data_IF_626224872776
#
_entry.id   IF_626224872776
#
_cell.length_a   1.000
_cell.length_b   1.000
_cell.length_c   1.000
_cell.angle_alpha   90.00
_cell.angle_beta   90.00
_cell.angle_gamma   90.00
#
_symmetry.space_group_name_H-M   'P 1'
#
loop_
_entity.id
_entity.type
_entity.pdbx_description
1 polymer ?
#
# COMPACT_ATOMS: atom_id res chain seq x y z
N UNK A 1 13.35 19.57 5.51
CA UNK A 1 14.68 18.38 5.38
C UNK A 1 14.54 17.22 5.22
N UNK A 2 13.73 16.39 5.51
CA UNK A 2 13.58 15.22 5.43
C UNK A 2 14.16 14.54 3.75
N UNK A 3 13.17 15.93 3.24
CA UNK A 3 13.53 15.11 1.45
C UNK A 3 15.33 15.22 1.23
N UNK A 4 15.77 16.29 1.50
CA UNK A 4 17.09 16.26 1.36
C UNK A 4 17.76 15.06 2.11
N UNK A 5 17.62 14.70 3.36
CA UNK A 5 18.43 13.50 3.92
C UNK A 5 18.30 11.86 3.39
N UNK A 6 17.22 12.23 2.75
CA UNK A 6 16.31 10.61 1.87
C UNK A 6 17.40 10.50 0.56
N UNK A 7 17.91 11.55 0.12
CA UNK A 7 18.83 12.10 -0.99
C UNK A 7 20.37 12.52 -0.63
N UNK A 8 20.75 12.01 0.46
CA UNK A 8 21.68 12.10 0.82
C UNK A 8 23.11 10.80 0.48
N UNK A 9 23.96 11.72 0.41
CA UNK A 9 25.14 10.58 -0.34
C UNK A 9 25.62 9.83 0.85
N UNK A 10 25.67 10.42 1.75
CA UNK A 10 25.44 9.08 3.22
C UNK A 10 24.26 8.23 3.29
N UNK A 11 25.07 6.80 3.77
CA UNK A 11 23.96 6.00 4.07
C UNK A 11 23.68 6.15 5.17
N UNK A 12 23.71 6.14 6.30
CA UNK A 12 23.50 6.29 7.60
C UNK A 12 22.77 7.58 7.64
N UNK A 13 22.85 8.73 7.55
CA UNK A 13 21.74 9.98 7.04
C UNK A 13 20.61 9.77 6.27
N UNK A 14 20.68 8.55 5.24
CA UNK A 14 19.91 8.14 4.56
C UNK A 14 18.72 7.25 5.41
N UNK A 15 19.41 5.94 5.93
CA UNK A 15 18.67 5.79 7.47
C UNK A 15 18.10 6.34 8.12
N UNK A 16 18.34 7.52 9.00
CA UNK A 16 17.92 7.69 9.70
C UNK A 16 16.65 9.14 9.52
N UNK A 17 17.10 9.80 7.85
CA UNK A 17 15.53 9.91 7.47
C UNK A 17 14.73 8.90 6.80
N UNK A 18 15.38 7.95 6.49
CA UNK A 18 14.16 6.47 6.61
C UNK A 18 13.29 6.28 8.06
N UNK A 19 14.16 6.30 9.06
CA UNK A 19 13.10 5.87 10.58
C UNK A 19 12.05 7.25 10.50
N UNK A 20 12.52 8.44 10.04
CA UNK A 20 11.72 9.36 10.67
C UNK A 20 10.35 9.32 9.62
N UNK A 21 10.44 9.35 8.43
CA UNK A 21 9.62 9.03 7.31
C UNK A 21 8.76 8.54 7.74
N UNK A 22 9.14 6.92 8.36
CA UNK A 22 7.86 6.05 8.61
C UNK A 22 7.11 6.40 9.77
N UNK A 23 8.55 6.75 11.06
CA UNK A 23 7.52 7.30 12.47
C UNK A 23 6.30 8.27 12.06
N UNK A 24 6.93 9.45 10.91
CA UNK A 24 5.36 10.11 11.00
C UNK A 24 5.09 10.44 9.53
N UNK A 25 4.49 9.11 9.24
CA UNK A 25 3.66 8.88 8.34
C UNK A 25 2.51 8.35 8.80
N UNK A 26 0.94 9.15 7.97
CA UNK A 26 0.93 10.26 7.24
C UNK A 26 1.39 11.58 7.41
N UNK A 27 2.17 11.88 6.43
CA UNK A 27 2.37 13.55 6.56
C UNK A 27 1.26 14.47 6.22
N UNK A 28 0.52 15.47 6.65
CA UNK A 28 0.04 15.93 6.06
C UNK A 28 0.52 17.38 5.99
N UNK A 29 -0.10 18.46 5.22
CA UNK A 29 0.14 19.88 5.11
C UNK A 29 -0.49 20.96 5.95
N UNK A 30 -0.46 21.69 6.94
CA UNK A 30 -0.73 22.35 7.51
C UNK A 30 -0.70 23.90 6.91
N UNK A 31 -1.23 24.88 6.49
CA UNK A 31 -0.94 26.09 6.36
C UNK A 31 -0.87 26.97 7.87
N UNK A 32 0.16 27.47 7.75
CA UNK A 32 0.73 28.45 8.53
C UNK A 32 -0.86 29.49 8.77
N UNK A 33 -0.96 29.63 7.55
CA UNK A 33 -1.83 31.24 7.13
C UNK A 33 -3.47 30.58 7.98
N UNK A 34 -3.47 30.34 8.90
CA UNK A 34 -4.63 30.24 10.03
C UNK A 34 -6.26 29.34 9.66
N UNK A 35 -6.68 29.63 8.44
CA UNK A 35 -8.24 29.43 7.56
C UNK A 35 -8.08 28.71 6.54
N UNK A 36 -6.86 27.99 5.85
CA UNK A 36 -7.06 27.55 4.77
C UNK A 36 -6.63 25.91 5.09
N UNK A 37 -7.49 24.89 5.64
CA UNK A 37 -6.86 23.09 5.59
C UNK A 37 -6.42 23.33 4.03
N UNK A 38 -5.13 22.46 3.54
CA UNK A 38 -4.76 22.36 2.42
C UNK A 38 -5.36 21.47 1.61
N UNK A 39 -5.34 22.06 0.46
CA UNK A 39 -6.19 21.48 -0.59
C UNK A 39 -6.26 20.33 -0.89
N UNK A 40 -7.10 19.28 -1.09
CA UNK A 40 -7.05 17.99 -1.54
C UNK A 40 -6.24 17.46 -2.35
N UNK A 41 -6.06 17.98 -3.67
CA UNK A 41 -4.98 17.71 -4.35
C UNK A 41 -3.24 18.24 -3.49
N UNK A 42 -3.10 19.13 -2.93
CA UNK A 42 -1.76 19.42 -1.99
C UNK A 42 -1.55 18.34 -1.52
N UNK A 43 -2.91 17.70 -0.55
CA UNK A 43 -2.77 16.58 0.13
C UNK A 43 -2.32 14.96 -0.43
N UNK A 44 -2.87 14.99 -1.44
CA UNK A 44 -2.51 13.66 -2.01
C UNK A 44 -1.29 13.83 -2.67
N UNK A 45 -0.37 14.73 -3.09
CA UNK A 45 0.52 14.96 -3.60
C UNK A 45 1.32 14.85 -2.52
N UNK A 46 1.51 15.26 -1.32
CA UNK A 46 2.38 14.98 -0.39
C UNK A 46 2.45 13.53 -0.24
N UNK A 47 0.99 12.72 -0.11
CA UNK A 47 1.31 11.63 -0.01
C UNK A 47 1.44 10.40 -0.70
N UNK A 48 2.10 11.18 -2.26
CA UNK A 48 2.51 10.34 -3.49
C UNK A 48 4.16 10.48 -3.08
N UNK A 49 4.08 12.12 -2.50
CA UNK A 49 5.88 12.12 -2.50
C UNK A 49 6.67 10.82 -1.16
N UNK A 50 5.66 11.27 -0.24
CA UNK A 50 6.11 9.99 0.91
C UNK A 50 5.72 8.49 0.31
N UNK A 51 5.16 7.81 -0.77
CA UNK A 51 5.32 6.42 -1.02
C UNK A 51 6.45 6.43 -1.66
N UNK A 52 6.64 7.51 -3.19
CA UNK A 52 7.41 7.44 -3.97
C UNK A 52 8.97 7.73 -3.09
N UNK A 53 9.12 8.11 -2.11
CA UNK A 53 10.28 8.10 -0.97
C UNK A 53 10.48 6.78 -0.41
N UNK A 54 9.71 6.04 0.11
CA UNK A 54 9.65 4.69 0.40
C UNK A 54 9.73 3.66 -0.25
N UNK A 55 9.42 3.67 -1.51
CA UNK A 55 10.01 2.79 -2.54
C UNK A 55 11.22 3.52 -2.99
N UNK A 56 11.81 4.36 -3.10
CA UNK A 56 13.04 4.74 -2.97
C UNK A 56 14.01 3.88 -2.11
N UNK A 57 13.58 3.78 -0.83
CA UNK A 57 14.57 3.38 0.22
C UNK A 57 14.65 1.87 -0.04
N UNK A 58 12.98 0.70 -0.39
CA UNK A 58 13.45 -0.35 -0.59
C UNK A 58 14.33 -1.22 -1.60
N UNK A 59 14.85 0.11 -2.35
CA UNK A 59 15.63 -0.35 -3.56
C UNK A 59 16.98 0.74 -3.06
N UNK A 60 17.23 1.05 -2.28
CA UNK A 60 18.37 1.56 -1.42
C UNK A 60 19.65 1.11 -1.87
N UNK A 61 21.07 1.69 -2.04
CA UNK A 61 22.10 0.75 -2.68
C UNK A 61 22.91 0.11 -1.41
N UNK A 62 22.74 0.75 -0.02
CA UNK A 62 23.03 0.23 0.86
C UNK A 62 22.00 -0.83 1.40
N UNK A 63 22.56 -1.98 1.59
CA UNK A 63 21.38 -3.53 2.28
C UNK A 63 21.46 -2.55 3.74
N UNK A 64 21.76 -2.59 4.72
CA UNK A 64 21.25 -1.73 6.03
C UNK A 64 20.42 -0.77 5.93
N UNK A 65 20.26 -0.08 4.57
CA UNK A 65 18.99 1.05 4.85
C UNK A 65 17.69 0.32 3.86
N UNK A 66 17.80 -0.60 2.92
CA UNK A 66 16.84 -1.45 2.44
C UNK A 66 16.18 -2.43 3.83
N UNK A 67 17.10 -2.58 5.04
CA UNK A 67 16.27 -3.58 5.84
C UNK A 67 15.56 -2.27 6.41
N UNK A 68 16.36 -1.29 7.18
CA UNK A 68 15.13 -0.44 7.37
C UNK A 68 14.01 0.03 6.99
N UNK A 69 13.76 0.29 5.81
CA UNK A 69 12.92 0.82 5.03
C UNK A 69 12.12 -0.51 5.02
N UNK A 70 11.98 -1.82 4.68
CA UNK A 70 11.12 -3.27 4.94
C UNK A 70 10.62 -3.32 6.32
N UNK A 71 11.34 -2.59 7.21
CA UNK A 71 11.06 -3.24 8.66
C UNK A 71 9.83 -2.03 8.35
N UNK A 72 10.22 -0.62 8.31
CA UNK A 72 9.37 0.97 7.93
C UNK A 72 8.04 0.45 7.70
N UNK A 73 8.00 -0.16 6.46
CA UNK A 73 6.77 -1.08 5.27
C UNK A 73 6.03 -1.26 6.17
N UNK A 74 6.27 -2.45 7.18
CA UNK A 74 5.54 -3.39 7.60
C UNK A 74 5.00 -3.08 8.74
N UNK A 75 5.36 -2.25 9.82
CA UNK A 75 4.98 -0.64 10.49
C UNK A 75 3.49 0.31 9.89
N UNK A 76 3.72 -0.21 9.12
CA UNK A 76 2.19 0.51 8.34
C UNK A 76 1.12 -0.22 7.37
N UNK A 77 1.71 -1.75 7.99
CA UNK A 77 0.23 -2.15 7.61
C UNK A 77 -1.00 -1.73 8.43
N UNK A 78 -1.26 -1.54 9.53
CA UNK A 78 -2.64 -0.92 10.08
C UNK A 78 -3.15 0.29 9.26
N UNK A 79 -2.53 0.98 8.16
CA UNK A 79 -3.00 2.26 7.45
C UNK A 79 -3.91 1.40 6.24
N UNK A 80 -3.78 0.32 6.01
CA UNK A 80 -4.69 -0.65 5.62
C UNK A 80 -6.30 -0.39 5.73
N UNK A 81 -6.62 -0.30 7.38
CA UNK A 81 -7.59 0.47 7.77
C UNK A 81 -7.61 1.69 8.18
N UNK A 82 -7.08 2.80 7.58
CA UNK A 82 -7.26 4.01 8.14
C UNK A 82 -8.23 4.47 7.79
N UNK A 83 -9.39 5.71 8.53
CA UNK A 83 -10.44 6.06 8.99
C UNK A 83 -10.43 6.42 7.03
N UNK A 84 -9.60 7.28 6.77
CA UNK A 84 -9.47 7.76 5.57
C UNK A 84 -9.31 7.56 4.13
N UNK A 85 -10.23 7.26 3.31
CA UNK A 85 -10.33 6.30 2.00
C UNK A 85 -9.05 7.06 1.13
N UNK A 86 -8.63 8.14 1.19
CA UNK A 86 -6.96 8.60 0.30
C UNK A 86 -6.13 7.82 0.93
N UNK A 87 -5.59 7.46 2.32
CA UNK A 87 -4.47 7.05 2.80
C UNK A 87 -5.06 5.41 2.81
N UNK A 88 -5.98 4.69 2.90
CA UNK A 88 -5.92 3.23 2.54
C UNK A 88 -5.69 2.90 1.52
N UNK A 89 -6.26 4.04 0.23
CA UNK A 89 -5.98 3.70 -1.39
C UNK A 89 -4.43 3.90 -1.40
N UNK A 90 -3.86 4.76 -0.53
CA UNK A 90 -2.26 5.05 -1.01
C UNK A 90 -1.97 3.93 -0.45
N UNK A 91 -1.62 3.47 0.67
CA UNK A 91 -1.37 2.37 1.11
C UNK A 91 -1.00 1.04 -0.01
N UNK A 92 -2.43 0.86 -0.14
CA UNK A 92 -2.76 -0.54 -1.12
C UNK A 92 -2.02 0.21 -2.60
N UNK A 93 -1.85 1.22 -3.11
CA UNK A 93 -0.94 1.35 -4.35
C UNK A 93 0.97 1.10 -3.62
N UNK A 94 0.97 1.27 -2.79
CA UNK A 94 2.13 1.42 -2.09
C UNK A 94 2.54 -0.38 -2.34
N UNK A 95 1.64 -1.16 -1.62
CA UNK A 95 1.78 -2.61 -1.95
C UNK A 95 1.91 -3.29 -3.57
N UNK A 96 1.09 -2.42 -3.88
CA UNK A 96 1.19 -2.66 -5.79
C UNK A 96 2.41 -2.45 -6.28
N UNK A 97 3.03 -1.22 -5.80
CA UNK A 97 4.09 -0.96 -6.27
C UNK A 97 5.53 -2.13 -5.59
N UNK A 98 5.21 -2.37 -4.25
CA UNK A 98 6.43 -2.99 -3.87
C UNK A 98 5.85 -4.54 -4.47
N UNK A 99 4.96 -5.20 -4.79
CA UNK A 99 4.81 -6.17 -5.91
C UNK A 99 5.79 -6.56 -6.91
N UNK A 100 5.72 -5.28 -7.70
CA UNK A 100 6.71 -5.00 -9.08
C UNK A 100 7.82 -5.13 -8.44
N UNK A 101 8.97 -4.83 -7.14
CA UNK A 101 9.97 -4.90 -7.37
C UNK A 101 10.49 -6.29 -7.10
N UNK A 102 11.38 -6.53 -7.24
CA UNK A 102 12.07 -8.45 -7.72
C UNK A 102 12.31 -8.52 -5.84
N UNK A 103 12.19 -9.85 -5.63
CA UNK A 103 12.32 -10.35 -4.65
C UNK A 103 11.52 -9.66 -3.11
N UNK A 104 11.03 -9.25 -3.32
CA UNK A 104 9.92 -8.58 -2.42
C UNK A 104 8.58 -8.86 -2.39
N UNK A 105 7.87 -9.40 -1.32
CA UNK A 105 6.72 -10.12 -1.82
C UNK A 105 5.41 -8.93 -0.72
N UNK A 106 4.33 -8.42 -1.07
CA UNK A 106 3.58 -7.79 -0.52
C UNK A 106 3.28 -8.15 0.89
N UNK A 107 3.01 -9.55 1.07
CA UNK A 107 2.60 -10.50 2.09
C UNK A 107 3.62 -10.50 3.26
N UNK A 108 5.02 -9.61 2.85
CA UNK A 108 6.29 -9.43 3.87
C UNK A 108 5.88 -8.20 4.57
N UNK A 109 5.37 -7.19 4.04
CA UNK A 109 4.53 -6.10 4.45
C UNK A 109 3.06 -6.45 4.90
N UNK A 110 2.34 -6.42 4.52
CA UNK A 110 0.47 -6.55 4.92
C UNK A 110 0.11 -8.13 4.66
N UNK A 111 -0.12 -8.88 5.88
CA UNK A 111 -0.72 -10.01 5.39
C UNK A 111 -2.07 -9.93 4.01
N UNK A 112 -1.90 -11.28 3.58
CA UNK A 112 -3.50 -11.80 2.74
C UNK A 112 -4.58 -11.45 3.01
N UNK A 113 -4.53 -11.80 4.37
CA UNK A 113 -5.93 -12.20 4.85
C UNK A 113 -6.73 -10.47 5.69
N UNK A 114 -5.97 -9.46 5.89
CA UNK A 114 -6.08 -8.31 5.93
C UNK A 114 -6.32 -7.64 4.62
N UNK A 115 -5.57 -8.18 3.82
CA UNK A 115 -5.67 -7.43 2.06
C UNK A 115 -7.40 -7.63 1.56
N UNK A 116 -7.19 -9.21 1.91
CA UNK A 116 -8.48 -9.77 1.33
C UNK A 116 -9.85 -9.09 2.42
N UNK A 117 -9.45 -8.92 3.38
CA UNK A 117 -10.76 -8.73 4.45
C UNK A 117 -10.92 -7.20 3.87
N UNK A 118 -10.16 -6.25 3.66
CA UNK A 118 -9.95 -4.61 3.17
C UNK A 118 -10.90 -4.88 1.84
N UNK A 119 -10.54 -5.51 0.88
CA UNK A 119 -11.21 -5.78 -0.29
C UNK A 119 -12.51 -5.71 -0.31
N UNK A 120 -13.19 -7.02 0.72
CA UNK A 120 -14.37 -6.70 1.06
C UNK A 120 -15.13 -5.60 1.88
N UNK A 121 -14.46 -5.06 2.30
CA UNK A 121 -15.01 -3.77 3.55
C UNK A 121 -14.90 -2.41 2.34
N UNK A 122 -14.10 -2.35 1.64
CA UNK A 122 -14.10 -1.22 0.59
C UNK A 122 -14.64 -1.78 -1.24
N UNK A 123 -15.35 -2.75 -1.00
CA UNK A 123 -15.30 -3.10 -2.68
C UNK A 123 -16.03 -2.33 -3.41
N UNK A 124 -17.24 -1.16 -2.95
CA UNK A 124 -17.77 -0.04 -3.21
C UNK A 124 -16.59 1.62 -3.34
N UNK A 125 -15.45 0.84 -2.86
CA UNK A 125 -14.44 2.20 -3.27
C UNK A 125 -13.19 1.94 -4.26
N UNK A 126 -13.64 1.92 -5.64
CA UNK A 126 -12.69 1.47 -6.59
C UNK A 126 -11.42 2.08 -6.31
N UNK A 127 -11.19 3.41 -5.88
CA UNK A 127 -9.44 3.96 -5.06
C UNK A 127 -8.84 3.08 -4.23
N UNK A 128 -9.50 2.02 -3.40
CA UNK A 128 -9.09 0.91 -2.41
C UNK A 128 -8.96 -0.37 -3.30
N UNK A 129 -10.42 -0.83 -3.84
CA UNK A 129 -10.39 -1.89 -4.13
C UNK A 129 -9.75 -2.58 -5.67
N UNK A 130 -9.77 -1.41 -6.37
CA UNK A 130 -8.87 -1.84 -7.44
C UNK A 130 -7.28 -2.37 -7.33
N UNK A 131 -6.44 -0.97 -6.62
CA UNK A 131 -5.21 -1.71 -5.68
C UNK A 131 -5.09 -3.18 -5.82
N UNK A 132 -6.13 -3.47 -5.07
CA UNK A 132 -6.09 -4.48 -4.21
C UNK A 132 -6.31 -5.93 -4.86
N UNK A 133 -7.27 -5.93 -5.93
CA UNK A 133 -7.75 -6.46 -6.85
C UNK A 133 -6.18 -7.12 -7.62
N UNK A 134 -5.71 -6.06 -8.02
CA UNK A 134 -4.67 -5.92 -8.50
C UNK A 134 -2.84 -6.82 -7.78
N UNK A 135 -3.32 -6.66 -6.68
CA UNK A 135 -1.99 -7.35 -5.76
C UNK A 135 -2.24 -8.92 -6.06
N UNK A 136 -3.66 -9.39 -6.65
CA UNK A 136 -3.70 -10.70 -6.70
C UNK A 136 -4.05 -11.65 -8.38
N UNK A 137 -4.52 -10.64 -8.82
CA UNK A 137 -4.70 -10.63 -10.27
C UNK A 137 -3.20 -11.24 -11.00
N UNK A 138 -2.43 -11.11 -10.91
CA UNK A 138 -1.18 -12.11 -11.42
C UNK A 138 -1.03 -13.02 -10.58
N UNK A 139 -1.09 -13.03 -9.52
CA UNK A 139 -0.47 -14.52 -8.61
C UNK A 139 -1.46 -15.42 -8.90
N UNK A 140 -3.20 -15.34 -8.60
CA UNK A 140 -4.04 -15.89 -8.55
C UNK A 140 -4.43 -16.43 -10.15
N UNK A 141 -4.01 -15.86 -11.17
CA UNK A 141 -4.66 -15.56 -12.68
C UNK A 141 -3.74 -15.91 -13.71
N UNK A 142 -3.04 -16.53 -13.76
CA UNK A 142 -2.08 -17.15 -14.91
C UNK A 142 -2.30 -16.49 -15.87
N UNK A 143 -1.55 -15.83 -16.56
CA UNK A 143 -1.63 -14.78 -17.52
C UNK A 143 -2.20 -15.21 -18.97
N UNK A 144 -3.31 -15.49 -19.77
CA UNK A 144 -4.04 -15.33 -20.99
C UNK A 144 -2.90 -16.37 -21.79
N UNK A 145 -2.90 -17.37 -21.56
CA UNK A 145 -2.95 -18.69 -22.56
C UNK A 145 -4.35 -19.52 -21.52
N UNK A 146 -5.03 -19.23 -20.43
CA UNK A 146 -6.04 -20.02 -20.15
C UNK A 146 -6.95 -19.34 -21.22
N UNK A 147 -8.16 -20.03 -21.92
CA UNK A 147 -9.34 -19.80 -22.63
C UNK A 147 -10.34 -18.90 -21.72
N UNK A 148 -10.95 -18.00 -22.36
CA UNK A 148 -12.29 -17.05 -21.88
C UNK A 148 -12.65 -18.05 -20.53
N UNK A 149 -13.62 -19.36 -20.87
CA UNK A 149 -13.98 -19.60 -19.65
C UNK A 149 -12.95 -19.99 -18.77
N UNK A 150 -11.57 -20.47 -18.52
CA UNK A 150 -11.38 -20.74 -17.44
C UNK A 150 -10.57 -19.32 -16.73
N UNK A 151 -10.98 -18.57 -17.23
CA UNK A 151 -10.14 -17.03 -16.39
C UNK A 151 -11.99 -16.48 -16.07
N UNK A 152 -13.27 -17.13 -17.18
CA UNK A 152 -14.31 -16.51 -16.22
C UNK A 152 -14.66 -17.59 -14.67
N UNK A 153 -14.39 -18.66 -14.69
CA UNK A 153 -14.31 -19.71 -13.17
C UNK A 153 -13.58 -19.49 -12.72
N UNK A 154 -11.98 -19.10 -12.90
CA UNK A 154 -11.28 -18.20 -11.98
C UNK A 154 -11.74 -16.77 -11.22
N UNK A 155 -12.43 -16.13 -12.04
CA UNK A 155 -13.10 -14.80 -11.58
C UNK A 155 -14.40 -15.00 -10.47
N UNK A 156 -15.23 -15.90 -11.21
CA UNK A 156 -16.14 -16.93 -10.56
C UNK A 156 -16.06 -16.81 -9.22
N UNK A 157 -14.95 -17.69 -8.82
CA UNK A 157 -14.93 -18.62 -7.79
C UNK A 157 -14.26 -17.68 -6.97
N UNK A 158 -13.37 -16.67 -6.99
CA UNK A 158 -12.96 -15.67 -6.68
C UNK A 158 -13.83 -14.79 -5.75
N UNK A 159 -14.73 -14.26 -6.66
CA UNK A 159 -15.80 -13.78 -5.98
C UNK A 159 -17.31 -14.50 -5.46
N UNK A 160 -17.12 -15.62 -5.79
CA UNK A 160 -18.30 -16.31 -4.92
C UNK A 160 -17.64 -17.04 -3.72
N UNK A 161 -16.45 -17.52 -3.86
CA UNK A 161 -15.52 -18.30 -2.90
C UNK A 161 -15.07 -17.54 -1.94
N UNK A 162 -14.22 -16.68 -2.21
CA UNK A 162 -13.43 -15.42 -1.62
C UNK A 162 -14.30 -14.83 -1.25
N UNK A 163 -14.84 -13.48 -1.10
CA UNK A 163 -15.48 -12.46 -1.28
C UNK A 163 -16.95 -12.79 -0.23
N UNK A 164 -18.36 -13.57 -0.50
CA UNK A 164 -19.02 -14.03 -0.30
C UNK A 164 -18.67 -14.54 0.83
N UNK A 165 -17.81 -15.61 0.93
CA UNK A 165 -16.98 -16.56 2.43
C UNK A 165 -16.56 -15.60 3.21
N UNK A 166 -16.09 -14.38 3.41
CA UNK A 166 -15.40 -13.13 4.26
C UNK A 166 -16.80 -11.75 4.44
N UNK A 167 -17.88 -12.08 3.78
CA UNK A 167 -18.56 -11.00 3.88
C UNK A 167 -20.14 -11.94 4.44
N UNK A 168 -20.16 -13.13 4.43
CA UNK A 168 -20.94 -13.86 5.38
C UNK A 168 -20.11 -13.81 6.59
N UNK A 169 -19.24 -14.04 7.06
CA UNK A 169 -18.30 -13.76 8.03
C UNK A 169 -18.27 -12.87 9.20
N UNK A 170 -18.18 -11.81 7.99
CA UNK A 170 -18.31 -10.11 8.74
C UNK A 170 -19.47 -10.10 9.42
N UNK A 171 -20.30 -10.38 8.56
CA UNK A 171 -21.83 -9.93 9.13
C UNK A 171 -22.38 -11.27 10.08
N UNK A 172 -21.50 -12.09 10.46
CA UNK A 172 -21.61 -13.34 12.15
C UNK A 172 -20.89 -12.29 13.23
N UNK A 173 -20.02 -11.34 13.04
CA UNK A 173 -18.95 -10.93 13.78
C UNK A 173 -19.45 -9.61 14.34
N UNK A 174 -20.51 -9.27 13.71
CA UNK A 174 -21.92 -7.85 14.43
C UNK A 174 -22.89 -8.40 14.95
#
# INVERSE_FOLDING_TARGET
MLWRGLSATNDQVRKQAAIVLFQGFPYQKFHLDGNKSASKEDTDALLQKQVDGMLLLVQDTSPATRVVAVHGLAKLAPYLNDKQETVRAAFCRLLVRIKSIRNMHFYDIAPVDSCLLRLVMDAARPSVAKPITNLFLRSYFPQLDMGLHSWLNGVVEFYLVGITGLLLYSRAAQ
#
